data_IF_267780494650
#
_entry.id   IF_267780494650
#
_cell.length_a   1.000
_cell.length_b   1.000
_cell.length_c   1.000
_cell.angle_alpha   90.00
_cell.angle_beta   90.00
_cell.angle_gamma   90.00
#
_symmetry.space_group_name_H-M   'P 1'
#
loop_
_entity.id
_entity.type
_entity.pdbx_description
1 polymer ?
#
# COMPACT_ATOMS: atom_id res chain seq x y z
N UNK A 1 -22.26 0.44 -58.46
CA UNK A 1 -21.43 1.31 -57.43
C UNK A 1 -21.92 1.72 -56.20
N UNK A 2 -23.02 2.43 -56.29
CA UNK A 2 -23.85 2.81 -54.70
C UNK A 2 -23.80 1.78 -54.02
N UNK A 3 -24.55 0.62 -54.40
CA UNK A 3 -25.12 -0.71 -53.56
C UNK A 3 -23.71 -1.36 -53.02
N UNK A 4 -22.76 -1.16 -53.71
CA UNK A 4 -21.27 -2.08 -52.29
C UNK A 4 -21.00 -1.04 -51.77
N UNK A 5 -20.93 0.79 -51.82
CA UNK A 5 -20.93 1.13 -50.90
C UNK A 5 -21.83 0.96 -49.71
N UNK A 6 -23.34 1.22 -49.69
CA UNK A 6 -23.80 1.08 -48.52
C UNK A 6 -24.01 -0.32 -47.91
N UNK A 7 -23.34 -1.46 -48.71
CA UNK A 7 -23.64 -3.03 -48.17
C UNK A 7 -22.05 -2.99 -47.24
N UNK A 8 -20.60 -1.70 -47.62
CA UNK A 8 -19.68 -2.03 -47.12
C UNK A 8 -19.73 -1.15 -45.89
N UNK A 9 -20.62 -0.23 -45.84
CA UNK A 9 -21.09 0.91 -44.45
C UNK A 9 -21.25 -0.06 -43.54
N UNK A 10 -22.72 -0.67 -43.97
CA UNK A 10 -23.34 -1.56 -43.09
C UNK A 10 -22.51 -2.57 -42.26
N UNK A 11 -21.45 -3.20 -43.32
CA UNK A 11 -20.62 -3.80 -42.63
C UNK A 11 -20.12 -3.37 -41.57
N UNK A 12 -19.45 -2.47 -41.82
CA UNK A 12 -18.38 -1.67 -41.00
C UNK A 12 -19.45 -1.07 -40.00
N UNK A 13 -20.38 -0.51 -39.19
CA UNK A 13 -21.22 -0.28 -38.55
C UNK A 13 -21.60 -1.35 -37.51
N UNK A 14 -21.59 -2.76 -37.99
CA UNK A 14 -21.91 -4.47 -37.34
C UNK A 14 -20.95 -4.76 -36.56
N UNK A 15 -19.64 -4.42 -37.84
CA UNK A 15 -18.17 -4.83 -36.88
C UNK A 15 -18.31 -4.05 -35.76
N UNK A 16 -18.33 -2.77 -35.79
CA UNK A 16 -17.99 -1.55 -34.48
C UNK A 16 -19.04 -1.83 -33.31
N UNK A 17 -20.37 -2.30 -34.01
CA UNK A 17 -21.30 -2.18 -32.73
C UNK A 17 -20.68 -3.63 -31.78
N UNK A 18 -20.50 -4.57 -32.46
CA UNK A 18 -20.12 -6.03 -31.79
C UNK A 18 -18.64 -5.43 -31.16
N UNK A 19 -18.01 -4.82 -31.52
CA UNK A 19 -16.49 -4.32 -30.49
C UNK A 19 -17.00 -3.95 -28.98
N UNK A 20 -18.06 -2.99 -29.23
CA UNK A 20 -18.41 -2.19 -28.08
C UNK A 20 -19.50 -3.06 -27.18
N UNK A 21 -19.80 -4.34 -27.53
CA UNK A 21 -20.50 -5.41 -26.59
C UNK A 21 -19.47 -6.30 -26.04
N UNK A 22 -18.25 -6.40 -26.11
CA UNK A 22 -17.05 -7.04 -25.80
C UNK A 22 -16.61 -5.97 -24.49
N UNK A 23 -17.47 -4.89 -23.64
CA UNK A 23 -17.10 -4.54 -22.82
C UNK A 23 -17.31 -4.82 -21.52
N UNK A 24 -15.92 -5.88 -21.19
CA UNK A 24 -15.95 -5.19 -19.52
C UNK A 24 -17.23 -6.01 -18.53
N UNK A 25 -16.96 -7.10 -18.39
CA UNK A 25 -16.93 -7.43 -16.96
C UNK A 25 -16.35 -6.87 -15.87
N UNK A 26 -16.04 -5.83 -15.76
CA UNK A 26 -15.49 -4.66 -14.91
C UNK A 26 -15.72 -5.69 -13.83
N UNK A 27 -16.69 -6.24 -13.17
CA UNK A 27 -17.04 -7.12 -12.33
C UNK A 27 -16.39 -7.91 -11.80
N UNK A 28 -15.30 -8.96 -12.67
CA UNK A 28 -14.30 -9.81 -12.39
C UNK A 28 -13.25 -9.61 -12.55
N UNK A 29 -12.86 -8.69 -12.90
CA UNK A 29 -11.64 -7.78 -12.66
C UNK A 29 -11.57 -6.94 -11.30
N UNK A 30 -12.41 -6.30 -10.68
CA UNK A 30 -12.54 -6.30 -9.28
C UNK A 30 -12.34 -7.12 -8.50
N UNK A 31 -13.12 -8.09 -8.64
CA UNK A 31 -13.01 -9.12 -7.51
C UNK A 31 -11.48 -9.94 -7.55
N UNK A 32 -10.89 -9.93 -8.52
CA UNK A 32 -9.79 -10.71 -9.05
C UNK A 32 -8.29 -9.35 -8.43
N UNK A 33 -8.64 -8.47 -8.21
CA UNK A 33 -7.95 -7.27 -7.90
C UNK A 33 -8.17 -6.64 -6.45
N UNK A 34 -9.45 -7.26 -6.09
CA UNK A 34 -9.19 -7.11 -4.71
C UNK A 34 -8.82 -8.48 -3.79
N UNK A 35 -9.20 -9.80 -4.34
CA UNK A 35 -8.60 -10.95 -3.85
C UNK A 35 -7.08 -11.02 -3.84
N UNK A 36 -6.53 -10.61 -4.90
CA UNK A 36 -5.18 -10.35 -5.15
C UNK A 36 -4.78 -9.04 -3.71
N UNK A 37 -5.08 -8.15 -3.84
CA UNK A 37 -5.09 -6.70 -2.65
C UNK A 37 -4.84 -7.81 -1.45
N UNK A 38 -5.92 -8.42 -0.95
CA UNK A 38 -6.30 -8.92 0.32
C UNK A 38 -5.06 -10.05 0.08
N UNK A 39 -5.12 -10.61 -0.49
CA UNK A 39 -3.57 -11.72 -0.46
C UNK A 39 -2.36 -11.27 -0.15
N UNK A 40 -2.49 -10.20 -0.98
CA UNK A 40 -0.62 -9.59 -0.89
C UNK A 40 -1.12 -8.49 0.78
N UNK A 41 -1.97 -8.47 0.97
CA UNK A 41 -1.77 -7.68 2.58
C UNK A 41 -2.37 -8.55 3.66
N UNK A 42 -2.80 -9.99 3.19
CA UNK A 42 -3.71 -11.11 4.54
C UNK A 42 -2.18 -12.16 4.45
N UNK A 43 -1.77 -12.21 3.38
CA UNK A 43 -1.18 -13.68 3.32
C UNK A 43 0.76 -14.10 3.36
N UNK A 44 1.28 -12.52 4.09
CA UNK A 44 2.84 -12.46 4.97
C UNK A 44 3.08 -13.01 5.77
N UNK A 45 1.76 -13.59 6.26
CA UNK A 45 2.36 -14.82 7.77
C UNK A 45 0.67 -15.45 8.32
N UNK A 46 0.01 -15.65 7.61
CA UNK A 46 -1.32 -16.79 7.70
C UNK A 46 -1.93 -15.66 8.42
N UNK A 47 -1.84 -14.01 8.94
CA UNK A 47 -2.93 -13.72 9.68
C UNK A 47 -3.78 -12.30 8.61
N UNK A 48 -4.96 -12.63 9.03
CA UNK A 48 -5.82 -11.66 8.39
C UNK A 48 -5.75 -10.42 9.07
N UNK A 49 -5.46 -9.38 8.34
CA UNK A 49 -4.87 -7.65 9.03
C UNK A 49 -5.98 -7.31 9.52
N UNK A 50 -7.37 -7.90 8.91
CA UNK A 50 -8.60 -6.89 9.55
C UNK A 50 -9.27 -8.00 9.94
N UNK A 51 -10.34 -7.60 10.47
CA UNK A 51 -11.10 -7.85 11.32
C UNK A 51 -12.61 -8.02 10.52
N UNK A 52 -13.66 -9.20 10.85
CA UNK A 52 -15.13 -9.27 10.03
C UNK A 52 -15.59 -8.12 9.91
N UNK A 53 -15.22 -6.75 10.99
CA UNK A 53 -15.60 -5.81 9.93
C UNK A 53 -15.09 -4.36 9.57
N UNK A 54 -13.94 -5.41 8.51
CA UNK A 54 -13.09 -4.81 8.36
C UNK A 54 -12.22 -3.44 8.25
N UNK A 55 -11.98 -3.64 9.65
CA UNK A 55 -11.30 -2.94 10.52
C UNK A 55 -9.89 -3.23 10.65
N UNK A 56 -8.63 -2.96 10.70
CA UNK A 56 -7.31 -3.55 10.65
C UNK A 56 -6.59 -3.54 12.11
N UNK A 57 -6.11 -4.93 12.45
CA UNK A 57 -6.41 -5.31 13.65
C UNK A 57 -5.04 -4.82 14.44
N UNK A 58 -5.31 -4.12 15.78
CA UNK A 58 -4.34 -3.08 16.63
C UNK A 58 -3.16 -3.37 16.60
N UNK A 59 -2.69 -4.94 16.80
CA UNK A 59 -1.18 -5.41 16.69
C UNK A 59 -0.60 -5.03 14.83
N UNK A 60 -1.64 -4.92 14.36
CA UNK A 60 -1.13 -4.65 12.55
C UNK A 60 -1.33 -2.99 12.22
N UNK A 61 -1.40 -2.29 12.86
CA UNK A 61 -1.35 -0.94 12.50
C UNK A 61 -0.08 -0.28 12.37
N UNK A 62 0.97 -1.18 13.01
CA UNK A 62 2.17 -0.34 12.71
C UNK A 62 2.98 -0.80 11.77
N UNK A 63 2.80 -1.87 11.52
CA UNK A 63 3.28 -2.73 10.11
C UNK A 63 2.70 -1.87 9.14
N UNK A 64 1.64 -2.43 8.94
CA UNK A 64 0.77 -1.32 7.77
C UNK A 64 1.15 -0.02 7.91
N UNK A 65 0.92 0.48 8.48
CA UNK A 65 1.34 2.29 8.55
C UNK A 65 2.57 2.15 7.57
N UNK A 66 3.70 1.25 8.24
CA UNK A 66 5.57 1.37 7.57
C UNK A 66 5.17 0.94 6.61
N UNK A 67 4.37 0.05 5.99
CA UNK A 67 4.66 -0.58 4.56
C UNK A 67 4.24 0.25 3.81
N UNK A 68 2.42 0.59 3.65
CA UNK A 68 2.27 1.54 2.94
C UNK A 68 2.59 2.86 2.71
N UNK A 69 3.64 3.12 3.87
CA UNK A 69 4.58 4.96 3.55
C UNK A 69 6.09 4.71 3.51
N UNK A 70 6.14 3.62 3.32
CA UNK A 70 7.62 3.29 3.27
C UNK A 70 8.72 4.33 2.88
N UNK A 71 8.40 4.71 1.55
CA UNK A 71 8.85 5.61 0.70
C UNK A 71 9.72 7.06 1.77
N UNK A 72 7.89 7.48 2.58
CA UNK A 72 7.49 8.61 3.22
C UNK A 72 8.49 8.86 4.48
N UNK A 73 8.07 7.34 5.16
CA UNK A 73 9.21 7.11 6.24
C UNK A 73 11.00 6.90 6.29
N UNK A 74 11.25 6.59 4.98
CA UNK A 74 13.02 6.52 5.39
C UNK A 74 13.15 7.97 4.62
N UNK A 75 12.01 8.78 3.40
CA UNK A 75 12.83 10.16 3.89
C UNK A 75 12.80 10.85 5.19
N UNK A 76 11.97 10.61 6.10
CA UNK A 76 11.71 11.06 7.48
C UNK A 76 12.79 10.71 8.11
N UNK A 77 13.41 9.12 8.30
CA UNK A 77 14.22 8.67 9.01
C UNK A 77 16.18 9.34 8.43
N UNK A 78 15.90 9.67 7.06
CA UNK A 78 16.79 10.02 6.41
C UNK A 78 17.21 11.94 7.43
N UNK A 79 16.16 12.54 7.40
CA UNK A 79 16.04 13.61 7.63
C UNK A 79 16.39 13.90 9.60
N UNK A 80 15.91 12.85 10.04
CA UNK A 80 15.51 12.58 11.51
C UNK A 80 14.17 13.94 12.19
N UNK A 81 13.79 13.81 10.98
CA UNK A 81 12.22 14.53 11.54
C UNK A 81 11.54 14.50 10.55
N UNK A 82 9.87 14.86 10.46
CA UNK A 82 8.82 14.41 10.03
C UNK A 82 7.69 14.37 10.22
N UNK A 83 6.22 14.11 9.23
CA UNK A 83 5.38 14.03 9.90
C UNK A 83 5.00 11.80 10.15
N UNK A 84 5.55 11.51 8.89
CA UNK A 84 5.60 9.85 9.22
C UNK A 84 6.01 9.74 10.04
N UNK A 85 7.51 9.93 10.64
CA UNK A 85 8.34 9.42 11.76
C UNK A 85 8.04 9.88 13.15
N UNK A 86 6.68 11.07 13.30
CA UNK A 86 6.24 11.38 14.47
C UNK A 86 5.02 10.65 14.88
N UNK A 87 4.34 10.43 13.49
CA UNK A 87 3.69 8.75 13.45
C UNK A 87 3.70 7.48 13.60
N UNK A 88 4.86 6.94 13.15
CA UNK A 88 5.47 5.98 13.80
C UNK A 88 5.78 5.91 15.00
N UNK A 89 6.46 7.21 15.52
CA UNK A 89 6.52 7.14 16.88
C UNK A 89 5.27 7.34 17.68
N UNK A 90 4.35 7.85 17.42
CA UNK A 90 3.09 7.75 18.17
C UNK A 90 2.16 6.29 18.13
N UNK A 91 2.38 5.54 17.13
CA UNK A 91 2.65 4.12 16.70
C UNK A 91 3.09 3.47 17.74
N UNK A 92 4.16 3.95 18.00
CA UNK A 92 4.64 2.94 19.03
C UNK A 92 4.80 3.56 20.63
N UNK A 93 3.83 3.97 20.82
CA UNK A 93 3.47 4.75 22.23
C UNK A 93 4.26 5.70 22.83
N UNK A 94 5.15 6.28 21.92
CA UNK A 94 5.54 7.60 22.09
C UNK A 94 4.65 8.90 22.30
N UNK A 95 5.10 9.02 23.82
CA UNK A 95 4.66 10.77 24.23
C UNK A 95 5.20 11.65 23.51
N UNK A 96 5.01 13.01 23.37
CA UNK A 96 5.14 14.02 22.97
C UNK A 96 7.35 14.23 22.96
N UNK A 97 7.24 14.73 24.19
CA UNK A 97 8.53 14.69 24.78
C UNK A 97 9.56 13.45 24.64
N UNK A 98 9.15 12.04 24.31
CA UNK A 98 10.01 11.13 23.83
C UNK A 98 10.05 11.59 22.38
N UNK A 99 9.33 12.08 21.46
CA UNK A 99 10.12 12.30 20.05
C UNK A 99 11.02 12.59 19.63
N UNK A 100 11.78 13.62 20.40
CA UNK A 100 12.63 14.16 19.64
C UNK A 100 14.07 13.31 19.62
N UNK A 101 13.68 12.58 20.95
CA UNK A 101 14.99 11.99 21.08
C UNK A 101 15.04 10.23 20.20
N UNK A 102 13.85 9.69 19.83
CA UNK A 102 13.83 8.74 19.19
C UNK A 102 13.49 8.94 17.82
N UNK A 103 13.46 10.65 17.19
CA UNK A 103 14.19 11.24 15.78
C UNK A 103 15.24 10.82 15.73
N UNK A 104 16.27 11.73 17.58
CA UNK A 104 17.57 11.56 16.87
C UNK A 104 18.42 10.20 17.02
N UNK A 105 17.63 9.36 17.70
CA UNK A 105 18.28 7.68 17.91
C UNK A 105 17.89 6.80 16.38
N UNK A 106 16.45 7.20 15.73
CA UNK A 106 16.47 6.71 14.43
C UNK A 106 17.48 7.45 12.83
N UNK A 107 17.64 8.69 13.53
CA UNK A 107 18.05 9.12 12.40
C UNK A 107 19.39 8.79 12.47
N UNK A 108 20.06 8.44 13.46
CA UNK A 108 21.74 8.10 13.79
C UNK A 108 21.75 6.63 13.49
N UNK A 109 20.78 5.85 13.66
CA UNK A 109 20.42 4.18 13.01
C UNK A 109 20.12 3.93 11.36
N UNK A 110 20.14 5.23 10.79
CA UNK A 110 19.35 5.66 9.14
C UNK A 110 20.26 4.66 8.61
N UNK A 111 21.28 4.14 8.12
CA UNK A 111 22.16 3.64 7.23
C UNK A 111 21.88 1.45 7.81
N UNK A 112 21.55 1.26 9.27
CA UNK A 112 21.06 -0.08 9.41
C UNK A 112 20.24 -0.21 9.25
N UNK A 113 19.35 1.01 9.63
CA UNK A 113 17.83 0.11 9.22
C UNK A 113 17.38 0.62 7.48
N UNK A 114 18.29 1.21 6.80
CA UNK A 114 17.86 0.95 5.22
C UNK A 114 18.58 -0.22 4.68
N UNK A 115 19.76 -1.04 5.36
CA UNK A 115 20.13 -2.45 4.94
C UNK A 115 19.55 -3.28 5.22
N UNK A 116 18.37 -3.26 6.53
CA UNK A 116 17.61 -4.53 7.12
C UNK A 116 16.48 -5.02 6.01
N UNK A 117 15.63 -5.74 6.31
CA UNK A 117 14.58 -6.28 5.77
C UNK A 117 13.37 -5.80 6.87
N UNK A 118 12.24 -5.69 6.04
CA UNK A 118 10.87 -4.77 6.51
C UNK A 118 10.91 -5.06 8.29
N UNK A 119 10.90 -6.65 8.48
CA UNK A 119 10.43 -7.09 9.66
C UNK A 119 11.42 -6.73 11.02
N UNK A 120 12.91 -6.66 10.40
CA UNK A 120 14.15 -6.56 11.27
C UNK A 120 13.74 -4.59 11.36
N UNK A 121 13.77 -4.36 10.39
CA UNK A 121 13.65 -2.86 10.74
C UNK A 121 13.14 -2.58 11.80
N UNK A 122 11.50 -2.94 11.31
CA UNK A 122 10.25 -2.30 12.82
C UNK A 122 10.44 -2.92 14.03
N UNK A 123 11.29 -4.00 14.04
CA UNK A 123 12.20 -4.56 15.23
C UNK A 123 12.91 -3.73 15.95
N UNK A 124 14.14 -2.99 15.40
CA UNK A 124 14.96 -2.30 15.56
C UNK A 124 14.54 -0.77 15.75
N UNK A 125 13.42 -0.16 15.20
CA UNK A 125 12.30 1.12 15.80
C UNK A 125 12.01 0.41 16.99
N UNK A 126 11.58 -0.39 17.48
CA UNK A 126 10.76 -1.03 18.70
C UNK A 126 11.89 -0.59 19.68
N UNK A 127 12.86 -1.27 19.40
CA UNK A 127 14.24 -1.15 20.36
C UNK A 127 14.51 0.52 20.71
N UNK A 128 14.71 0.86 19.84
CA UNK A 128 15.04 2.53 19.60
C UNK A 128 14.48 3.45 20.63
N UNK A 129 12.99 3.22 20.20
CA UNK A 129 11.54 3.69 20.83
C UNK A 129 11.68 3.21 22.35
N UNK A 130 12.41 2.26 23.09
CA UNK A 130 12.46 2.28 24.40
C UNK A 130 13.39 3.21 24.98
#
# INVERSE_FOLDING_TARGET
>A
MRQIRTRLSTLICITALMLLAAGCTLKGTINETTDTTSNVTGTTSGRTWFTEDGLLHPEHKLTAFAVLNQTNVEQDLARGQGEYLTSLGALLGLSSDQQAAFHAKAQGAFETLMTSDHDARLQQLRMLAR
#
